data_IF_828458938058
#
_entry.id   IF_828458938058
#
_cell.length_a   1.000
_cell.length_b   1.000
_cell.length_c   1.000
_cell.angle_alpha   90.00
_cell.angle_beta   90.00
_cell.angle_gamma   90.00
#
_symmetry.space_group_name_H-M   'P 1'
#
loop_
_entity.id
_entity.type
_entity.pdbx_description
1 polymer ?
#
# COMPACT_ATOMS: atom_id res chain seq x y z
N UNK A 1 3.30 7.75 -20.68
CA UNK A 1 2.91 7.50 -19.54
C UNK A 1 4.79 7.37 -19.63
N UNK A 2 4.85 8.19 -17.86
CA UNK A 2 6.30 8.27 -17.44
C UNK A 2 6.92 6.78 -16.67
N UNK A 3 5.96 6.84 -15.41
CA UNK A 3 6.06 5.98 -14.66
C UNK A 3 5.12 4.77 -14.27
N UNK A 4 5.50 3.47 -14.21
CA UNK A 4 4.80 2.29 -14.10
C UNK A 4 5.26 1.94 -12.71
N UNK A 5 4.17 1.85 -11.84
CA UNK A 5 3.82 1.43 -10.45
C UNK A 5 3.54 0.16 -10.73
N UNK A 6 3.64 -1.10 -10.08
CA UNK A 6 2.86 -2.46 -10.27
C UNK A 6 3.55 -3.36 -9.01
N UNK A 7 3.14 -4.42 -8.75
CA UNK A 7 3.29 -5.35 -7.77
C UNK A 7 4.77 -5.98 -8.37
N UNK A 8 5.74 -6.69 -7.56
CA UNK A 8 6.51 -7.62 -7.62
C UNK A 8 5.96 -8.71 -9.01
N UNK A 9 5.14 -9.03 -8.81
CA UNK A 9 4.52 -10.44 -9.60
C UNK A 9 4.67 -10.23 -10.77
N UNK A 10 5.03 -8.85 -11.63
CA UNK A 10 4.54 -8.62 -13.14
C UNK A 10 6.60 -8.43 -12.95
N UNK A 11 7.24 -7.96 -12.07
CA UNK A 11 8.60 -8.31 -12.13
C UNK A 11 9.24 -9.40 -13.46
N UNK A 12 9.24 -10.56 -13.37
CA UNK A 12 9.44 -11.82 -14.64
C UNK A 12 8.98 -11.35 -15.98
N UNK A 13 7.79 -10.51 -16.48
CA UNK A 13 7.36 -9.24 -17.64
C UNK A 13 8.30 -8.33 -18.03
N UNK A 14 9.29 -8.28 -17.13
CA UNK A 14 9.69 -6.68 -17.13
C UNK A 14 10.85 -7.21 -18.48
N UNK A 15 11.69 -7.99 -19.25
CA UNK A 15 12.55 -8.17 -19.88
C UNK A 15 11.77 -8.57 -21.17
N UNK A 16 10.61 -8.83 -21.25
CA UNK A 16 9.96 -8.76 -22.62
C UNK A 16 9.12 -7.34 -22.75
N UNK A 17 8.57 -6.17 -21.73
CA UNK A 17 8.18 -5.14 -21.92
C UNK A 17 9.39 -4.29 -22.63
N UNK A 18 10.14 -4.42 -21.86
CA UNK A 18 11.82 -3.43 -22.43
C UNK A 18 11.91 -4.12 -23.49
N UNK A 19 11.77 -5.05 -24.28
CA UNK A 19 12.60 -5.65 -25.59
C UNK A 19 11.24 -5.09 -26.40
N UNK A 20 9.92 -5.36 -25.76
CA UNK A 20 8.81 -4.28 -27.27
C UNK A 20 8.99 -2.91 -27.14
N UNK A 21 9.35 -2.42 -26.26
CA UNK A 21 9.46 -1.06 -26.21
C UNK A 21 11.04 -0.58 -26.96
N UNK A 22 12.09 -1.30 -26.68
CA UNK A 22 13.05 -1.44 -28.32
C UNK A 22 12.59 -1.31 -29.59
N UNK A 23 12.04 -2.48 -29.56
CA UNK A 23 11.20 -2.67 -31.04
C UNK A 23 10.30 -1.98 -31.61
N UNK A 24 9.67 -1.55 -30.93
CA UNK A 24 8.75 -0.23 -31.94
C UNK A 24 9.51 1.03 -31.48
N UNK A 25 10.90 1.20 -31.02
CA UNK A 25 11.36 2.86 -31.16
C UNK A 25 10.36 3.31 -30.20
N UNK A 26 9.58 3.23 -29.08
CA UNK A 26 9.29 3.91 -27.54
C UNK A 26 9.80 4.26 -26.87
N UNK A 27 9.68 5.01 -26.17
CA UNK A 27 10.54 6.09 -24.82
C UNK A 27 9.96 4.87 -23.75
N UNK A 28 10.59 4.35 -22.99
CA UNK A 28 10.20 3.08 -21.79
C UNK A 28 10.54 4.24 -20.77
N UNK A 29 8.97 3.89 -19.83
CA UNK A 29 8.85 4.45 -18.95
C UNK A 29 9.64 4.13 -17.73
N UNK A 30 10.02 4.86 -16.39
CA UNK A 30 10.54 4.35 -15.58
C UNK A 30 9.44 3.40 -14.99
N UNK A 31 10.13 1.83 -14.68
CA UNK A 31 9.74 0.68 -13.74
C UNK A 31 9.40 0.26 -12.47
N UNK A 32 8.51 0.42 -11.77
CA UNK A 32 8.67 0.59 -10.19
C UNK A 32 7.60 -0.76 -9.68
N UNK A 33 9.03 -2.20 -9.42
CA UNK A 33 7.95 -2.83 -8.54
C UNK A 33 7.66 -2.83 -7.28
N UNK A 34 6.19 -2.37 -6.67
CA UNK A 34 6.00 -2.81 -5.33
C UNK A 34 6.04 -3.58 -4.46
N UNK A 35 6.39 -4.09 -3.74
CA UNK A 35 6.66 -5.46 -2.94
C UNK A 35 5.04 -5.98 -2.59
N UNK A 36 5.11 -6.87 -2.34
CA UNK A 36 3.60 -7.85 -2.39
C UNK A 36 3.52 -7.92 -0.76
N UNK A 37 2.06 -7.72 -0.59
CA UNK A 37 1.66 -7.96 0.90
C UNK A 37 1.87 -9.20 1.34
N UNK A 38 1.95 -10.03 2.73
CA UNK A 38 2.52 -11.02 3.09
C UNK A 38 1.86 -11.26 4.63
N UNK A 39 1.01 -12.77 4.94
CA UNK A 39 0.94 -12.69 5.97
C UNK A 39 1.69 -12.77 7.16
N UNK A 40 1.52 -12.97 8.17
CA UNK A 40 2.20 -12.87 9.28
C UNK A 40 3.35 -14.24 9.60
N UNK A 41 2.73 -15.24 8.94
CA UNK A 41 3.53 -16.44 8.51
C UNK A 41 4.46 -16.34 6.99
N UNK A 42 4.69 -14.80 6.58
CA UNK A 42 5.20 -14.38 5.15
C UNK A 42 4.85 -15.22 4.16
N UNK A 43 3.89 -15.76 3.99
CA UNK A 43 3.32 -16.41 2.85
C UNK A 43 2.68 -15.17 2.18
N UNK A 44 2.43 -15.75 1.10
CA UNK A 44 1.88 -14.67 -0.33
C UNK A 44 -0.04 -14.33 0.64
N UNK A 45 -0.20 -12.89 0.70
CA UNK A 45 -1.87 -12.55 1.29
C UNK A 45 -2.60 -13.40 0.07
N UNK A 46 -3.45 -14.16 0.15
CA UNK A 46 -4.23 -14.31 -0.54
C UNK A 46 -5.53 -14.65 -0.19
N UNK A 47 -6.93 -14.82 -1.29
CA UNK A 47 -8.53 -14.97 -0.90
C UNK A 47 -8.58 -16.40 0.37
N UNK A 48 -7.79 -17.64 -0.12
CA UNK A 48 -7.94 -18.58 0.41
C UNK A 48 -7.73 -18.48 1.85
N UNK A 49 -6.76 -17.73 2.17
CA UNK A 49 -6.54 -18.01 3.90
C UNK A 49 -7.27 -16.50 4.78
N UNK A 50 -7.01 -15.62 3.96
CA UNK A 50 -7.29 -14.55 4.65
C UNK A 50 -8.58 -13.89 4.11
N UNK A 51 -9.28 -12.64 4.95
CA UNK A 51 -10.45 -11.71 4.15
C UNK A 51 -9.22 -10.62 3.52
N UNK A 52 -9.16 -11.09 2.31
CA UNK A 52 -8.39 -9.45 1.66
C UNK A 52 -9.72 -8.72 0.78
N UNK A 53 -10.60 -8.71 1.02
CA UNK A 53 -11.53 -7.66 0.36
C UNK A 53 -11.51 -6.53 1.33
N UNK A 54 -11.55 -5.67 0.63
CA UNK A 54 -11.55 -4.62 0.87
C UNK A 54 -13.07 -3.93 1.83
N UNK A 55 -13.92 -4.62 1.04
CA UNK A 55 -15.34 -4.67 1.35
C UNK A 55 -16.43 -5.24 2.71
N UNK A 56 -14.90 -6.36 3.21
CA UNK A 56 -15.03 -7.24 4.21
C UNK A 56 -14.65 -6.42 5.55
N UNK A 57 -13.44 -5.24 5.26
CA UNK A 57 -13.41 -5.20 6.45
C UNK A 57 -14.54 -3.89 6.38
N UNK A 58 -14.78 -3.20 5.63
CA UNK A 58 -15.89 -2.48 5.46
C UNK A 58 -16.84 -2.44 6.14
N UNK A 59 -17.31 -3.89 5.98
CA UNK A 59 -18.44 -4.00 6.46
C UNK A 59 -18.29 -4.67 8.33
N UNK A 60 -17.12 -5.33 8.57
CA UNK A 60 -16.59 -5.00 10.12
C UNK A 60 -16.67 -3.65 10.78
N UNK A 61 -16.65 -3.04 10.03
CA UNK A 61 -16.90 -1.05 10.40
C UNK A 61 -14.97 -0.41 10.40
N UNK A 62 -14.89 -0.99 9.76
CA UNK A 62 -12.87 -0.18 9.83
C UNK A 62 -13.85 0.84 9.18
N UNK A 63 -12.89 2.20 9.81
CA UNK A 63 -12.95 3.46 8.73
C UNK A 63 -12.13 3.69 7.79
N UNK A 64 -12.62 4.50 6.60
CA UNK A 64 -12.14 4.11 5.31
C UNK A 64 -10.69 5.22 5.38
N UNK A 65 -10.83 6.22 6.63
CA UNK A 65 -9.49 6.94 6.93
C UNK A 65 -8.52 5.79 7.25
N UNK A 66 -8.77 4.92 7.85
CA UNK A 66 -7.90 4.51 9.15
C UNK A 66 -7.29 2.77 8.25
N UNK A 67 -8.29 2.64 7.15
CA UNK A 67 -7.97 1.86 5.48
C UNK A 67 -6.64 2.51 4.74
N UNK A 68 -7.12 3.61 4.36
CA UNK A 68 -5.94 4.41 3.53
C UNK A 68 -4.96 4.64 4.40
N UNK A 69 -4.78 5.41 5.92
CA UNK A 69 -3.87 5.25 5.98
C UNK A 69 -3.05 4.04 6.24
N UNK A 70 -3.65 2.69 6.55
CA UNK A 70 -2.50 1.26 7.04
C UNK A 70 -2.05 0.80 5.86
N UNK A 71 -3.00 0.96 4.56
CA UNK A 71 -2.63 0.86 3.27
C UNK A 71 -1.44 1.49 2.81
N UNK A 72 -1.63 2.84 3.19
CA UNK A 72 -0.54 3.94 2.74
C UNK A 72 1.33 3.77 3.49
N UNK A 73 0.73 2.75 4.91
CA UNK A 73 1.92 2.07 5.62
C UNK A 73 2.42 1.21 4.89
N UNK A 74 1.99 -0.10 3.98
CA UNK A 74 2.49 -0.82 3.10
C UNK A 74 3.57 -0.91 2.01
N UNK A 75 4.89 -0.43 2.57
CA UNK A 75 6.23 -0.12 1.93
C UNK A 75 6.28 1.23 1.77
N UNK A 76 5.84 1.80 2.25
CA UNK A 76 5.83 3.67 2.83
C UNK A 76 5.74 4.09 4.52
N UNK A 77 6.71 5.16 4.61
CA UNK A 77 6.53 5.77 5.82
C UNK A 77 6.71 7.27 5.69
N UNK A 78 5.76 7.66 7.03
CA UNK A 78 5.87 9.43 6.79
C UNK A 78 7.68 9.55 7.24
N UNK A 79 7.97 11.00 7.04
CA UNK A 79 9.19 11.45 7.12
C UNK A 79 9.47 11.63 8.58
N UNK A 80 8.91 11.90 9.29
CA UNK A 80 9.06 12.09 10.88
C UNK A 80 8.40 10.33 11.71
N UNK A 81 8.35 9.53 10.94
CA UNK A 81 8.09 8.21 11.50
C UNK A 81 6.72 8.03 12.14
N UNK A 82 6.07 9.16 11.99
CA UNK A 82 4.17 9.27 12.40
C UNK A 82 3.53 8.06 11.78
N UNK A 83 2.63 7.06 12.79
CA UNK A 83 2.20 6.13 11.95
C UNK A 83 0.34 6.56 11.72
N UNK A 84 -0.16 7.66 12.16
CA UNK A 84 -1.19 7.88 11.75
C UNK A 84 -1.01 9.31 10.82
N UNK A 85 -1.60 9.50 9.78
CA UNK A 85 -1.66 10.50 9.04
C UNK A 85 -2.86 10.35 7.94
N UNK A 86 -3.80 11.53 7.52
CA UNK A 86 -4.61 11.10 6.50
C UNK A 86 -3.94 11.18 4.97
N UNK A 87 -4.67 11.21 4.02
CA UNK A 87 -4.18 10.99 2.84
C UNK A 87 -3.81 12.36 2.39
N UNK A 88 -4.09 13.39 2.90
CA UNK A 88 -3.84 14.60 2.03
C UNK A 88 -1.98 14.94 3.19
N UNK A 89 -2.00 14.46 3.93
CA UNK A 89 -0.62 14.31 4.69
C UNK A 89 -0.11 13.20 3.90
N UNK A 90 -0.11 12.23 3.60
CA UNK A 90 -0.01 11.16 2.64
C UNK A 90 0.64 11.83 1.30
N UNK A 91 -0.37 12.23 0.88
CA UNK A 91 0.12 13.11 -0.64
C UNK A 91 1.54 14.17 -0.89
N UNK A 92 1.22 15.23 0.11
CA UNK A 92 2.39 16.21 0.47
C UNK A 92 3.62 15.78 0.43
N UNK A 93 3.60 14.60 1.15
CA UNK A 93 4.48 13.93 1.86
C UNK A 93 5.31 12.87 1.21
N UNK A 94 4.74 12.27 0.06
CA UNK A 94 4.72 10.96 -0.40
C UNK A 94 6.19 11.12 -1.52
N UNK A 95 6.88 10.17 -1.61
CA UNK A 95 8.14 10.12 -2.04
C UNK A 95 8.44 8.91 -2.56
N UNK A 96 8.68 8.50 -3.92
CA UNK A 96 8.82 7.15 -4.25
C UNK A 96 10.10 6.82 -4.06
N UNK A 97 11.20 7.39 -3.38
CA UNK A 97 12.60 6.94 -3.03
C UNK A 97 12.19 6.31 -1.60
N UNK A 98 11.36 6.66 -1.05
CA UNK A 98 10.99 6.19 0.56
C UNK A 98 10.58 4.39 0.46
N UNK A 99 10.11 4.47 -0.64
CA UNK A 99 9.52 2.59 -0.57
C UNK A 99 10.34 2.21 -0.76
N UNK A 100 10.06 1.01 -0.28
CA UNK A 100 10.52 -0.06 0.72
C UNK A 100 10.38 -1.28 0.26
N UNK A 101 11.28 -2.15 -0.07
CA UNK A 101 11.02 -3.24 -1.00
C UNK A 101 10.76 -4.69 0.00
N UNK A 102 10.82 -4.41 1.13
CA UNK A 102 10.77 -5.67 2.10
C UNK A 102 9.33 -6.51 2.63
N UNK A 103 8.52 -6.66 1.50
CA UNK A 103 7.32 -7.47 1.55
C UNK A 103 6.62 -7.06 2.99
N UNK A 104 5.87 -6.06 3.09
CA UNK A 104 5.29 -5.65 3.98
C UNK A 104 3.91 -6.58 4.90
N UNK A 105 4.14 -7.04 5.94
CA UNK A 105 3.48 -8.01 6.37
C UNK A 105 2.17 -7.32 6.85
N UNK A 106 0.72 -7.72 6.00
CA UNK A 106 -0.60 -7.36 6.48
C UNK A 106 -1.10 -8.03 7.77
N UNK A 107 -0.81 -7.12 8.99
CA UNK A 107 -1.62 -7.59 10.61
C UNK A 107 -2.59 -6.78 10.39
N UNK A 108 -3.58 -7.69 11.08
CA UNK A 108 -4.94 -6.85 11.77
C UNK A 108 -5.22 -6.40 12.69
N UNK A 109 -4.23 -6.78 13.77
CA UNK A 109 -4.04 -6.01 15.00
C UNK A 109 -3.74 -4.93 14.68
N UNK A 110 -2.59 -4.92 13.76
CA UNK A 110 -2.07 -3.29 13.42
C UNK A 110 -3.04 -2.41 13.02
N UNK A 111 -4.22 -2.87 12.19
CA UNK A 111 -4.90 -2.10 11.54
C UNK A 111 -6.26 -1.90 12.52
N UNK A 112 -6.39 -2.74 13.25
CA UNK A 112 -7.33 -2.44 14.38
C UNK A 112 -7.05 -1.80 15.16
N UNK A 113 -5.76 -1.42 16.10
CA UNK A 113 -5.19 -0.29 16.53
C UNK A 113 -5.27 1.10 15.48
N UNK A 114 -5.08 1.09 14.93
CA UNK A 114 -5.39 2.38 14.14
C UNK A 114 -6.12 2.71 13.67
N UNK A 115 -7.08 1.97 13.70
CA UNK A 115 -8.75 2.13 13.26
C UNK A 115 -9.07 2.71 14.73
N UNK A 116 -8.76 2.16 15.63
CA UNK A 116 -9.38 3.09 17.54
C UNK A 116 -8.83 4.31 17.79
N UNK A 117 -7.39 4.59 16.95
CA UNK A 117 -6.84 6.00 17.18
C UNK A 117 -7.98 7.13 16.27
N UNK A 118 -8.19 6.46 15.06
CA UNK A 118 -8.88 7.04 13.99
C UNK A 118 -10.88 7.51 14.55
N UNK A 119 -11.22 6.64 15.60
CA UNK A 119 -12.46 6.57 15.91
C UNK A 119 -12.59 7.56 17.29
N UNK A 120 -11.25 8.13 17.76
CA UNK A 120 -11.37 8.41 19.28
C UNK A 120 -11.16 9.96 18.61
N UNK A 121 -10.32 10.17 17.57
CA UNK A 121 -10.62 11.94 16.77
C UNK A 121 -12.23 12.23 16.35
N UNK A 122 -12.49 10.99 15.95
CA UNK A 122 -14.04 11.49 15.34
C UNK A 122 -15.32 11.92 16.29
N UNK A 123 -15.47 11.21 17.90
CA UNK A 123 -16.13 11.55 18.80
C UNK A 123 -15.72 13.25 18.85
N UNK A 124 -13.93 13.68 19.46
CA UNK A 124 -14.00 14.57 19.64
C UNK A 124 -13.94 16.04 18.73
N UNK A 125 -14.83 16.22 17.10
CA UNK A 125 -15.15 17.27 16.07
C UNK A 125 -16.68 16.63 15.83
N UNK A 126 -17.51 15.72 16.71
CA UNK A 126 -18.95 16.00 16.33
C UNK A 126 -19.86 16.28 17.96
N UNK A 127 -18.77 16.62 18.47
CA UNK A 127 -18.88 17.48 20.18
C UNK A 127 -18.68 19.34 19.87
#
# INVERSE_FOLDING_TARGET
>A
MTHVLRGEEWLPSAPKLILLYEYFGWDKPQLCYMPLLRNPDKSKLSKRKNPTSVTFYERMGFMPEAMLNYLGRMGWSMPDEREKFSLQEMVDHFDLSRVSLGGPIFDIEKLSWLNGQWLIRRRCCNL
#
